data_IF_968983922699
#
_entry.id   IF_968983922699
#
_cell.length_a   1.000
_cell.length_b   1.000
_cell.length_c   1.000
_cell.angle_alpha   90.00
_cell.angle_beta   90.00
_cell.angle_gamma   90.00
#
_symmetry.space_group_name_H-M   'P 1'
#
loop_
_entity.id
_entity.type
_entity.pdbx_description
1 polymer ?
#
# COMPACT_ATOMS: atom_id res chain seq x y z
N UNK A 1 15.08 -16.02 13.42
CA UNK A 1 13.98 -15.53 13.72
C UNK A 1 12.60 -14.71 13.48
N UNK A 2 11.99 -15.50 12.64
CA UNK A 2 10.49 -14.91 11.73
C UNK A 2 10.40 -13.90 12.24
N UNK A 3 10.55 -12.84 11.37
CA UNK A 3 9.26 -11.88 11.43
C UNK A 3 8.13 -12.51 10.65
N UNK A 4 7.10 -12.23 11.22
CA UNK A 4 6.07 -12.97 10.53
C UNK A 4 5.87 -12.22 9.28
N UNK A 5 5.61 -12.80 7.62
CA UNK A 5 5.55 -12.09 6.56
C UNK A 5 4.24 -11.19 6.94
N UNK A 6 3.30 -11.16 7.39
CA UNK A 6 1.88 -10.77 8.01
C UNK A 6 2.50 -9.09 8.56
N UNK A 7 3.39 -9.58 9.50
CA UNK A 7 4.40 -8.38 10.45
C UNK A 7 4.31 -7.51 9.46
N UNK A 8 5.52 -7.94 8.54
CA UNK A 8 6.50 -7.23 7.45
C UNK A 8 5.58 -6.22 6.72
N UNK A 9 4.42 -7.06 6.29
CA UNK A 9 3.44 -6.31 5.48
C UNK A 9 2.83 -5.32 6.11
N UNK A 10 2.13 -5.56 7.05
CA UNK A 10 1.46 -4.35 7.77
C UNK A 10 2.17 -3.10 8.20
N UNK A 11 3.48 -3.45 8.85
CA UNK A 11 4.41 -2.26 9.10
C UNK A 11 5.08 -1.69 7.49
N UNK A 12 5.15 -2.72 6.85
CA UNK A 12 5.34 -1.69 5.51
C UNK A 12 4.25 -0.65 4.65
N UNK A 13 3.26 -1.62 4.72
CA UNK A 13 1.95 -0.68 4.34
C UNK A 13 1.42 0.34 5.24
N UNK A 14 1.65 0.14 6.89
CA UNK A 14 1.69 1.42 7.88
C UNK A 14 2.54 2.74 7.41
N UNK A 15 3.95 2.53 7.01
CA UNK A 15 4.83 2.94 6.66
C UNK A 15 4.32 3.85 5.73
N UNK A 16 4.20 3.17 4.61
CA UNK A 16 3.70 3.79 3.29
C UNK A 16 2.24 4.87 3.92
N UNK A 17 1.68 4.73 4.43
CA UNK A 17 0.16 5.47 4.71
C UNK A 17 0.72 6.61 5.30
N UNK A 18 1.51 6.87 6.21
CA UNK A 18 2.12 7.94 6.74
C UNK A 18 3.49 9.28 5.56
N UNK A 19 4.31 7.62 5.24
CA UNK A 19 5.02 8.60 4.30
C UNK A 19 4.59 9.31 3.34
N UNK A 20 3.43 8.88 2.87
CA UNK A 20 1.90 9.42 1.24
C UNK A 20 1.30 10.73 2.01
N UNK A 21 0.95 10.95 3.72
CA UNK A 21 0.65 12.10 3.91
C UNK A 21 1.79 13.09 4.29
N UNK A 22 3.34 12.86 4.44
CA UNK A 22 4.26 13.39 4.72
C UNK A 22 4.41 14.19 3.12
N UNK A 23 4.88 13.46 2.05
CA UNK A 23 4.68 13.91 0.58
C UNK A 23 3.88 14.95 0.44
N UNK A 24 2.45 14.69 0.66
CA UNK A 24 1.25 15.62 0.11
C UNK A 24 1.02 16.91 1.04
N UNK A 25 2.08 16.73 2.21
CA UNK A 25 2.35 18.28 3.01
C UNK A 25 3.43 19.29 3.30
N UNK A 26 4.39 18.10 2.23
CA UNK A 26 6.43 18.87 1.91
C UNK A 26 5.90 19.52 0.89
N UNK A 27 6.21 20.85 1.19
CA UNK A 27 6.92 21.69 0.02
C UNK A 27 8.20 22.14 -0.04
N UNK A 28 9.18 21.84 0.57
CA UNK A 28 10.52 21.36 0.64
C UNK A 28 11.21 20.00 -0.39
N UNK A 29 11.70 20.68 -1.17
CA UNK A 29 12.42 19.32 -1.74
C UNK A 29 13.29 18.84 -0.82
N UNK A 30 14.49 19.37 0.15
CA UNK A 30 15.47 18.25 0.69
C UNK A 30 14.11 17.66 1.74
N UNK A 31 13.07 18.21 2.22
CA UNK A 31 12.40 17.10 3.22
C UNK A 31 11.81 15.68 2.72
N UNK A 32 11.56 16.33 0.91
CA UNK A 32 10.90 15.33 0.12
C UNK A 32 12.00 13.97 -0.26
N UNK A 33 13.44 14.41 -0.59
CA UNK A 33 14.30 13.81 -1.20
C UNK A 33 14.28 12.69 0.83
N UNK A 34 14.72 13.22 1.99
CA UNK A 34 14.25 12.54 2.96
C UNK A 34 13.50 11.53 3.10
N UNK A 35 12.23 11.95 2.70
CA UNK A 35 10.94 11.05 2.96
C UNK A 35 10.90 10.07 1.73
N UNK A 36 12.16 10.30 0.59
CA UNK A 36 12.01 8.87 -0.18
C UNK A 36 12.78 8.04 0.59
N UNK A 37 13.85 8.44 0.96
CA UNK A 37 14.81 7.63 1.51
C UNK A 37 14.07 6.84 3.01
N UNK A 38 13.72 7.22 3.63
CA UNK A 38 12.88 7.03 4.63
C UNK A 38 11.29 5.43 4.28
N UNK A 39 11.25 6.15 3.02
CA UNK A 39 10.38 5.35 2.03
C UNK A 39 10.89 3.56 1.83
N UNK A 40 11.95 3.65 2.51
CA UNK A 40 12.72 2.04 1.98
C UNK A 40 11.43 0.84 2.37
N UNK A 41 11.10 0.98 3.90
CA UNK A 41 10.45 -0.17 4.69
C UNK A 41 8.89 -0.82 3.52
N UNK A 42 8.70 0.13 2.99
CA UNK A 42 7.46 -0.02 2.12
C UNK A 42 7.77 -0.90 0.94
N UNK A 43 9.12 -0.59 0.43
CA UNK A 43 9.25 -1.41 -0.32
C UNK A 43 9.37 -3.02 -0.29
N UNK A 44 9.21 -3.48 1.24
CA UNK A 44 9.23 -4.99 1.77
C UNK A 44 7.76 -5.40 1.60
N UNK A 45 6.66 -4.23 1.52
CA UNK A 45 5.42 -4.89 1.63
C UNK A 45 4.67 -5.66 0.39
N UNK A 46 5.31 -5.14 -0.87
CA UNK A 46 4.78 -5.95 -2.08
C UNK A 46 5.56 -7.50 -2.13
N UNK A 47 6.54 -7.44 -1.75
CA UNK A 47 6.60 -9.11 -1.70
C UNK A 47 6.64 -9.86 -0.62
N UNK A 48 6.44 -9.00 0.64
CA UNK A 48 5.88 -9.80 1.63
C UNK A 48 4.50 -10.49 1.47
N UNK A 49 3.36 -9.47 0.54
CA UNK A 49 2.12 -9.88 0.25
C UNK A 49 2.30 -10.61 -0.65
N UNK A 50 2.84 -10.85 -1.25
CA UNK A 50 2.90 -11.45 -2.71
C UNK A 50 3.38 -13.06 -2.06
N UNK A 51 4.25 -13.16 -1.37
CA UNK A 51 4.65 -14.51 -0.11
C UNK A 51 3.57 -14.64 0.39
N UNK A 52 2.33 -14.27 0.56
CA UNK A 52 1.36 -14.54 1.58
C UNK A 52 0.44 -14.96 0.92
N UNK A 53 0.26 -14.57 -0.42
CA UNK A 53 -1.00 -14.77 -1.46
C UNK A 53 -0.32 -15.91 -1.95
N UNK A 54 0.74 -16.50 -2.48
CA UNK A 54 1.62 -17.46 -3.28
C UNK A 54 1.53 -18.74 -2.16
N UNK A 55 1.60 -18.50 -1.14
CA UNK A 55 1.86 -19.71 0.48
C UNK A 55 -0.18 -20.11 0.36
N UNK A 56 -0.86 -19.12 0.30
CA UNK A 56 -1.99 -19.51 0.28
C UNK A 56 -2.81 -20.02 -1.06
N UNK A 57 -2.41 -20.12 -2.04
CA UNK A 57 -2.72 -20.76 -3.09
C UNK A 57 -2.24 -22.37 -2.97
N UNK A 58 -2.90 -23.46 -3.45
CA UNK A 58 -2.34 -24.68 -4.02
C UNK A 58 -1.60 -24.32 -5.26
N UNK A 59 -0.83 -25.57 -4.66
CA UNK A 59 0.55 -26.08 -5.60
C UNK A 59 -0.26 -25.70 -7.41
N UNK A 60 -1.47 -26.71 -7.48
CA UNK A 60 -1.96 -26.12 -8.53
C UNK A 60 -2.72 -24.70 -9.21
N UNK A 61 -3.34 -24.02 -7.92
CA UNK A 61 -3.50 -22.77 -8.35
C UNK A 61 -2.84 -21.66 -8.37
N UNK A 62 -1.76 -22.02 -8.07
CA UNK A 62 -0.55 -21.07 -7.93
C UNK A 62 -0.53 -19.82 -9.40
N UNK A 63 -0.60 -20.57 -10.67
CA UNK A 63 -0.81 -20.13 -12.13
C UNK A 63 -2.11 -19.03 -12.00
N UNK A 64 -2.93 -19.83 -11.62
CA UNK A 64 -4.47 -18.57 -11.69
C UNK A 64 -4.37 -17.45 -10.98
N UNK A 65 -3.42 -17.67 -9.88
CA UNK A 65 -3.57 -17.02 -8.63
C UNK A 65 -2.18 -15.69 -9.13
N UNK A 66 -1.40 -15.98 -9.58
CA UNK A 66 -0.61 -15.02 -10.15
C UNK A 66 -0.69 -14.20 -11.20
N UNK A 67 -1.95 -15.34 -12.45
CA UNK A 67 -2.28 -14.90 -13.38
C UNK A 67 -3.18 -13.75 -13.09
N UNK A 68 -4.36 -13.96 -11.66
CA UNK A 68 -5.14 -12.86 -11.58
C UNK A 68 -4.49 -11.64 -10.70
N UNK A 69 -3.55 -12.18 -9.98
CA UNK A 69 -2.71 -10.52 -9.84
C UNK A 69 -1.98 -9.58 -10.66
N UNK A 70 -1.59 -10.59 -11.73
CA UNK A 70 -0.87 -9.47 -12.74
C UNK A 70 -2.17 -8.65 -13.49
N UNK A 71 -3.32 -9.67 -13.97
CA UNK A 71 -4.14 -8.60 -14.08
C UNK A 71 -5.00 -7.65 -13.56
N UNK A 72 -4.79 -7.44 -11.99
CA UNK A 72 -5.61 -6.69 -11.17
C UNK A 72 -4.48 -5.14 -11.48
N UNK A 73 -3.12 -6.20 -11.87
CA UNK A 73 -1.86 -5.03 -11.51
C UNK A 73 -2.24 -3.86 -13.03
N UNK A 74 -2.15 -4.64 -14.11
CA UNK A 74 -2.38 -4.80 -15.27
C UNK A 74 -3.71 -3.36 -15.18
N UNK A 75 -4.82 -3.33 -15.22
CA UNK A 75 -5.85 -2.69 -14.84
C UNK A 75 -5.39 -1.18 -14.02
N UNK A 76 -4.67 -1.82 -12.84
CA UNK A 76 -4.52 -0.30 -11.88
C UNK A 76 -3.24 0.70 -12.84
N UNK A 77 -2.35 0.17 -13.79
CA UNK A 77 -1.51 1.00 -13.99
C UNK A 77 -2.12 1.84 -15.13
N UNK A 78 -3.43 1.42 -15.84
CA UNK A 78 -4.10 2.66 -16.51
C UNK A 78 -5.07 3.05 -16.14
N UNK A 79 -5.57 2.71 -14.39
CA UNK A 79 -6.82 3.38 -13.98
C UNK A 79 -5.67 4.37 -13.17
N UNK A 80 -4.25 4.12 -12.43
CA UNK A 80 -4.18 5.15 -11.35
C UNK A 80 -3.53 6.43 -12.15
N UNK A 81 -3.09 6.27 -13.06
CA UNK A 81 -1.71 7.74 -13.67
C UNK A 81 -3.85 8.47 -13.90
N UNK A 82 -4.90 8.08 -14.76
CA UNK A 82 -6.11 9.30 -14.97
C UNK A 82 -6.83 9.21 -14.27
N UNK A 83 -6.69 8.82 -12.57
CA UNK A 83 -7.37 9.40 -11.67
C UNK A 83 -6.19 10.56 -10.99
N UNK A 84 -4.87 10.18 -11.34
CA UNK A 84 -3.86 11.20 -10.70
C UNK A 84 -3.93 12.26 -11.24
N UNK A 85 -3.81 12.00 -12.77
CA UNK A 85 -3.87 13.53 -13.75
C UNK A 85 -5.16 13.92 -13.66
N UNK A 86 -6.33 13.48 -13.29
CA UNK A 86 -8.01 14.22 -13.02
C UNK A 86 -7.75 15.03 -11.29
N UNK A 87 -7.15 14.22 -10.41
CA UNK A 87 -6.59 15.14 -9.28
C UNK A 87 -5.81 16.53 -9.37
N UNK A 88 -4.62 15.80 -9.94
CA UNK A 88 -3.85 17.28 -10.07
C UNK A 88 -4.43 18.39 -11.09
N UNK A 89 -5.37 17.82 -12.44
CA UNK A 89 -5.80 18.87 -12.91
C UNK A 89 -6.62 19.63 -12.41
N UNK A 90 -7.22 19.39 -10.90
CA UNK A 90 -8.25 20.18 -10.12
C UNK A 90 -7.48 21.21 -9.40
N UNK A 91 -6.22 20.64 -9.01
CA UNK A 91 -5.47 21.37 -8.07
C UNK A 91 -4.67 22.28 -8.74
N UNK A 92 -4.16 22.08 -10.18
CA UNK A 92 -2.70 22.91 -10.80
C UNK A 92 -2.86 24.01 -11.28
N UNK A 93 -4.21 24.96 -11.09
CA UNK A 93 -3.89 26.39 -11.07
C UNK A 93 -3.65 26.89 -9.27
N UNK A 94 -3.45 26.50 -8.58
CA UNK A 94 -2.97 26.81 -6.70
C UNK A 94 -1.54 26.80 -6.55
N UNK A 95 -1.58 27.84 -6.09
CA UNK A 95 0.10 27.93 -5.80
C UNK A 95 0.78 27.04 -4.90
N UNK A 96 2.11 27.11 -5.47
CA UNK A 96 2.61 25.72 -4.94
C UNK A 96 2.76 25.31 -3.80
N UNK A 97 3.04 26.44 -2.96
CA UNK A 97 2.85 25.85 -1.40
C UNK A 97 1.27 25.60 -1.03
N UNK A 98 0.24 25.62 -1.74
CA UNK A 98 -0.98 25.04 -0.99
C UNK A 98 -0.64 23.66 -1.32
N UNK A 99 -1.34 23.23 0.58
CA UNK A 99 -1.65 21.91 0.91
C UNK A 99 -2.63 21.60 0.26
N UNK A 100 -3.35 21.72 -0.81
CA UNK A 100 -4.57 21.10 -1.89
C UNK A 100 -4.00 20.90 -3.25
N UNK A 101 -2.39 20.89 -3.23
CA UNK A 101 -1.49 20.59 -4.54
C UNK A 101 -1.11 18.81 -3.89
N UNK A 102 -1.31 18.42 -3.02
CA UNK A 102 -0.87 16.65 -2.20
C UNK A 102 -2.07 16.29 -2.24
N UNK A 103 -3.02 16.13 -2.68
CA UNK A 103 -4.56 15.99 -3.17
C UNK A 103 -3.90 14.53 -3.50
N UNK A 104 -3.05 14.02 -4.43
CA UNK A 104 -3.10 12.63 -4.59
C UNK A 104 -2.15 11.76 -3.82
N UNK A 105 -1.34 12.62 -3.36
CA UNK A 105 -0.63 11.74 -1.93
C UNK A 105 -1.82 11.39 -1.39
N UNK A 106 -2.81 12.69 -0.55
CA UNK A 106 -3.90 12.16 0.49
C UNK A 106 -4.62 11.44 0.00
N UNK A 107 -4.93 11.25 -0.99
CA UNK A 107 -5.51 9.96 -1.60
C UNK A 107 -5.01 8.37 -1.41
N UNK A 108 -4.18 8.28 -2.20
CA UNK A 108 -3.01 7.32 -1.88
C UNK A 108 -2.75 6.70 -0.77
N UNK A 109 -2.88 7.67 0.62
CA UNK A 109 -3.01 7.75 1.83
C UNK A 109 -3.78 7.11 2.58
N UNK A 110 -5.05 7.56 2.24
CA UNK A 110 -6.16 7.03 2.54
C UNK A 110 -6.73 5.53 2.03
N UNK A 111 -6.18 5.55 0.65
CA UNK A 111 -6.04 3.96 0.02
C UNK A 111 -5.31 2.88 1.22
N UNK A 112 -4.72 3.53 1.64
CA UNK A 112 -3.61 2.71 1.91
C UNK A 112 -3.64 2.14 3.08
N UNK A 113 -4.31 2.98 4.40
CA UNK A 113 -4.65 3.30 5.28
C UNK A 113 -6.09 2.02 5.36
N UNK A 114 -6.94 2.07 4.17
CA UNK A 114 -7.94 1.10 3.95
C UNK A 114 -7.44 -0.37 4.06
N UNK A 115 -6.35 -0.26 3.08
CA UNK A 115 -6.07 -1.56 2.99
C UNK A 115 -4.99 -2.20 4.27
N UNK A 116 -4.52 -1.54 4.81
CA UNK A 116 -4.27 -1.69 6.56
C UNK A 116 -5.61 -1.84 7.34
N UNK A 117 -6.30 -1.25 7.31
CA UNK A 117 -7.46 -1.78 7.88
C UNK A 117 -7.88 -3.16 7.74
N UNK A 118 -8.30 -3.23 6.37
CA UNK A 118 -8.80 -4.68 5.62
C UNK A 118 -7.76 -5.62 6.24
N UNK A 119 -6.21 -5.48 6.25
CA UNK A 119 -5.40 -6.54 6.06
C UNK A 119 -5.63 -7.13 7.79
N UNK A 120 -5.62 -5.64 9.07
CA UNK A 120 -5.68 -5.96 10.38
C UNK A 120 -6.77 -7.35 10.15
N UNK A 121 -7.98 -6.73 10.48
CA UNK A 121 -8.74 -7.38 10.15
C UNK A 121 -8.94 -8.70 9.87
N UNK A 122 -8.15 -8.85 8.72
CA UNK A 122 -8.26 -10.58 7.97
C UNK A 122 -7.15 -11.53 8.96
N UNK A 123 -6.13 -10.69 9.31
CA UNK A 123 -5.03 -11.52 9.79
C UNK A 123 -5.74 -11.74 11.55
N UNK A 124 -6.32 -10.81 11.91
CA UNK A 124 -6.98 -11.20 13.10
C UNK A 124 -8.07 -12.22 13.12
N UNK A 125 -8.92 -12.34 12.27
CA UNK A 125 -9.59 -13.59 11.96
C UNK A 125 -9.19 -15.10 11.49
N UNK A 126 -8.20 -14.85 11.13
CA UNK A 126 -7.15 -16.05 10.78
C UNK A 126 -6.59 -16.52 12.12
N UNK A 127 -6.50 -15.60 13.04
CA UNK A 127 -5.68 -15.64 14.51
C UNK A 127 -6.48 -16.51 15.45
N UNK A 128 -8.00 -15.87 15.51
CA UNK A 128 -8.91 -16.61 16.31
C UNK A 128 -9.42 -17.68 15.51
N UNK A 129 -9.45 -17.73 14.28
CA UNK A 129 -9.75 -19.35 14.05
C UNK A 129 -8.66 -20.53 14.27
N UNK A 130 -7.50 -20.01 14.19
CA UNK A 130 -6.42 -21.22 14.39
C UNK A 130 -6.53 -21.17 16.06
N UNK A 131 -6.96 -20.18 17.16
CA UNK A 131 -6.79 -20.49 18.42
C UNK A 131 -8.08 -21.95 18.59
N UNK A 132 -9.21 -21.34 18.11
CA UNK A 132 -10.38 -21.97 18.18
C UNK A 132 -10.22 -23.47 17.57
N UNK A 133 -9.39 -24.20 16.76
CA UNK A 133 -9.02 -25.55 16.17
C UNK A 133 -7.95 -26.12 17.64
N UNK A 134 -7.46 -25.35 18.56
CA UNK A 134 -6.47 -26.08 19.26
C UNK A 134 -7.11 -26.28 20.37
N UNK A 135 -8.10 -26.11 20.76
CA UNK A 135 -8.88 -26.46 22.02
C UNK A 135 -9.99 -26.93 21.94
#
# INVERSE_FOLDING_TARGET
KKFGENRLAMMGMASSAIIYICYGLTTNSNLLYFFILANFLSFAAGPALQTIISKAASEREQGLTQGSLNAINSIMIIIAPLIGTFLLAKVGHLPKDDWRMGVTFFVCSGLQFLAVLLALVHFRRLRNNKGALKN
#
